data_IF_590700248191
#
_entry.id   IF_590700248191
#
_cell.length_a   1.000
_cell.length_b   1.000
_cell.length_c   1.000
_cell.angle_alpha   90.00
_cell.angle_beta   90.00
_cell.angle_gamma   90.00
#
_symmetry.space_group_name_H-M   'P 1'
#
loop_
_entity.id
_entity.type
_entity.pdbx_description
1 polymer ?
#
# COMPACT_ATOMS: atom_id res chain seq x y z
N UNK A 1 3.67 -4.51 -6.94
CA UNK A 1 3.64 -3.16 -6.01
C UNK A 1 5.11 -2.75 -6.63
N UNK A 2 5.29 -1.74 -7.23
CA UNK A 2 6.74 -0.65 -6.81
C UNK A 2 6.46 0.46 -7.26
N UNK A 3 7.42 1.23 -7.13
CA UNK A 3 7.06 2.45 -6.78
C UNK A 3 6.02 3.13 -5.55
N UNK A 4 6.60 3.91 -4.54
CA UNK A 4 6.12 4.36 -3.47
C UNK A 4 6.07 6.18 -3.42
N UNK A 5 5.13 6.90 -3.17
CA UNK A 5 5.00 8.22 -2.47
C UNK A 5 4.48 8.35 -1.26
N UNK A 6 4.89 9.50 -0.42
CA UNK A 6 4.34 9.55 1.29
C UNK A 6 3.04 10.53 0.53
N UNK A 7 2.42 10.84 1.18
CA UNK A 7 1.25 10.92 1.96
C UNK A 7 1.37 12.78 2.21
N UNK A 8 0.45 13.61 1.12
CA UNK A 8 1.21 14.99 1.21
C UNK A 8 -0.11 15.54 2.31
N UNK A 9 0.41 16.98 2.92
CA UNK A 9 0.41 17.77 4.17
C UNK A 9 -1.07 18.30 3.83
N UNK A 10 -1.60 18.09 2.90
CA UNK A 10 -3.02 18.58 2.66
C UNK A 10 -3.54 18.16 1.41
N UNK A 11 -4.81 18.23 1.16
CA UNK A 11 -5.41 17.36 -0.25
C UNK A 11 -4.58 18.05 -1.52
N UNK A 12 -4.47 19.09 -1.72
CA UNK A 12 -2.97 19.50 -3.01
C UNK A 12 -2.20 18.62 -3.27
N UNK A 13 -1.63 19.32 -2.10
CA UNK A 13 -0.07 18.60 -1.57
C UNK A 13 -0.38 16.67 -2.03
N UNK A 14 -1.39 15.99 -1.45
CA UNK A 14 -1.23 14.85 -1.66
C UNK A 14 -1.67 13.93 -3.17
N UNK A 15 -2.64 15.39 -4.07
CA UNK A 15 -2.97 14.80 -5.29
C UNK A 15 -1.59 15.31 -6.43
N UNK A 16 -0.43 16.19 -5.77
CA UNK A 16 0.51 16.72 -6.80
C UNK A 16 1.07 15.55 -6.26
N UNK A 17 1.55 14.50 -5.58
CA UNK A 17 2.61 13.69 -4.85
C UNK A 17 2.01 12.59 -5.48
N UNK A 18 0.63 12.28 -6.10
CA UNK A 18 0.13 11.07 -6.06
C UNK A 18 0.59 11.67 -8.10
N UNK A 19 0.17 12.46 -8.38
CA UNK A 19 0.34 12.64 -9.88
C UNK A 19 2.04 12.03 -10.31
N UNK A 20 2.77 12.83 -9.48
CA UNK A 20 3.92 12.91 -9.58
C UNK A 20 4.56 11.40 -9.39
N UNK A 21 4.07 10.54 -8.60
CA UNK A 21 4.34 8.93 -8.81
C UNK A 21 4.26 8.20 -9.89
N UNK A 22 2.78 8.83 -10.27
CA UNK A 22 2.15 8.13 -11.79
C UNK A 22 2.75 8.64 -12.62
N UNK A 23 3.50 9.43 -12.73
CA UNK A 23 4.00 10.07 -13.79
C UNK A 23 5.84 10.09 -13.52
N UNK A 24 6.37 9.36 -12.74
CA UNK A 24 7.65 9.04 -12.61
C UNK A 24 7.99 7.91 -13.34
N UNK A 25 9.05 8.07 -14.17
CA UNK A 25 9.53 7.32 -15.39
C UNK A 25 10.41 5.84 -14.68
N UNK A 26 11.35 6.28 -13.70
CA UNK A 26 11.84 5.71 -12.78
C UNK A 26 10.69 4.43 -12.11
N UNK A 27 9.48 5.28 -11.64
CA UNK A 27 9.39 4.32 -10.83
C UNK A 27 8.32 3.52 -11.60
N UNK A 28 7.67 4.08 -12.98
CA UNK A 28 7.01 3.13 -14.01
C UNK A 28 7.95 1.87 -14.64
N UNK A 29 9.55 1.85 -14.81
CA UNK A 29 10.45 1.30 -15.50
C UNK A 29 10.63 0.14 -14.58
N UNK A 30 10.73 0.34 -12.53
CA UNK A 30 11.21 -0.60 -11.59
C UNK A 30 9.86 -1.38 -11.51
N UNK A 31 8.53 -0.85 -11.85
CA UNK A 31 7.29 -1.65 -11.72
C UNK A 31 7.13 -2.21 -13.05
N UNK A 32 7.49 -2.08 -14.08
CA UNK A 32 7.35 -2.53 -15.47
C UNK A 32 8.57 -3.73 -15.23
N UNK A 33 9.76 -4.01 -14.91
CA UNK A 33 10.29 -4.83 -14.49
C UNK A 33 10.06 -6.32 -13.97
N UNK A 34 9.20 -5.48 -12.31
CA UNK A 34 8.63 -6.44 -11.65
C UNK A 34 7.79 -7.11 -12.33
N UNK A 35 6.92 -6.73 -12.92
CA UNK A 35 5.78 -7.15 -14.25
C UNK A 35 5.87 -7.99 -14.83
N UNK A 36 7.51 -8.20 -15.67
CA UNK A 36 7.86 -9.18 -16.80
C UNK A 36 8.15 -10.05 -16.30
N UNK A 37 8.98 -9.91 -14.91
CA UNK A 37 9.77 -11.00 -14.19
C UNK A 37 8.48 -11.93 -13.64
N UNK A 38 7.16 -11.41 -13.14
CA UNK A 38 6.16 -12.20 -12.64
C UNK A 38 5.51 -12.75 -13.79
N UNK A 39 5.40 -12.56 -15.00
CA UNK A 39 4.46 -12.65 -16.24
C UNK A 39 5.73 -13.82 -16.79
N UNK A 40 6.90 -13.47 -16.47
CA UNK A 40 8.01 -15.36 -16.76
C UNK A 40 7.88 -16.25 -15.75
N UNK A 41 7.81 -15.66 -14.21
CA UNK A 41 7.13 -16.63 -13.40
C UNK A 41 5.97 -17.40 -13.52
N UNK A 42 4.83 -16.55 -13.63
CA UNK A 42 3.64 -17.25 -13.84
C UNK A 42 3.13 -17.87 -15.21
N UNK A 43 3.88 -17.27 -16.49
CA UNK A 43 4.53 -18.47 -17.96
C UNK A 43 4.32 -19.93 -17.73
N UNK A 44 5.29 -19.97 -16.78
CA UNK A 44 5.93 -21.66 -16.13
C UNK A 44 4.42 -22.32 -15.33
N UNK A 45 3.96 -21.72 -14.54
CA UNK A 45 2.57 -22.72 -14.25
C UNK A 45 1.34 -22.29 -15.00
N UNK A 46 1.34 -21.55 -16.45
CA UNK A 46 -0.19 -21.03 -16.66
C UNK A 46 -0.46 -21.60 -18.31
N UNK A 47 -1.72 -21.69 -18.40
CA UNK A 47 -2.46 -22.07 -19.76
C UNK A 47 -1.97 -20.92 -20.70
N UNK A 48 -1.31 -21.89 -21.96
CA UNK A 48 -0.74 -21.10 -22.89
C UNK A 48 -1.52 -19.98 -23.43
N UNK A 49 -0.62 -18.74 -23.60
CA UNK A 49 -1.21 -16.99 -23.87
C UNK A 49 -2.42 -16.96 -22.89
N UNK A 50 -2.53 -17.42 -21.44
CA UNK A 50 -3.67 -16.80 -20.40
C UNK A 50 -3.18 -15.89 -19.48
N UNK A 51 -1.39 -15.40 -19.83
CA UNK A 51 -0.93 -14.52 -18.89
C UNK A 51 -1.39 -13.31 -19.61
N UNK A 52 -1.61 -12.53 -18.70
CA UNK A 52 -2.17 -10.99 -18.95
C UNK A 52 -2.20 -9.74 -18.15
N UNK A 53 -2.24 -8.68 -18.62
CA UNK A 53 -1.62 -7.74 -17.58
C UNK A 53 -2.65 -6.22 -17.31
N UNK A 54 -3.25 -6.83 -16.32
CA UNK A 54 -4.32 -5.29 -16.14
C UNK A 54 -3.58 -3.99 -15.20
N UNK A 55 -4.43 -2.79 -15.54
CA UNK A 55 -4.37 -1.93 -14.28
C UNK A 55 -2.95 -1.27 -14.17
N UNK A 56 -2.07 -1.63 -15.28
CA UNK A 56 -0.97 -1.26 -15.28
C UNK A 56 -0.58 0.29 -14.76
N UNK A 57 0.27 0.15 -13.94
CA UNK A 57 0.76 1.61 -12.87
C UNK A 57 -0.16 2.36 -12.43
N UNK A 58 -1.36 1.29 -12.11
CA UNK A 58 -2.19 2.11 -10.88
C UNK A 58 -1.75 2.65 -9.78
N UNK A 59 -2.05 4.03 -9.42
CA UNK A 59 -1.66 4.40 -7.91
C UNK A 59 -2.81 4.36 -6.92
N UNK A 60 -2.70 3.68 -5.97
CA UNK A 60 -3.51 3.34 -4.66
C UNK A 60 -3.18 4.23 -3.47
N UNK A 61 -4.06 4.66 -2.63
CA UNK A 61 -3.82 5.16 -1.76
C UNK A 61 -4.14 4.33 -0.26
N UNK A 62 -3.04 4.47 0.38
CA UNK A 62 -2.96 3.97 1.54
C UNK A 62 -2.75 4.72 2.56
N UNK A 63 -3.32 5.03 4.15
CA UNK A 63 -3.68 5.67 4.86
C UNK A 63 -1.65 6.38 5.63
N UNK A 64 -0.96 5.59 5.14
CA UNK A 64 0.39 6.34 4.81
C UNK A 64 1.36 6.45 3.64
N UNK A 65 0.83 6.24 2.78
CA UNK A 65 1.61 6.31 1.76
C UNK A 65 0.25 6.15 0.00
N UNK A 66 1.48 6.57 -0.99
CA UNK A 66 0.79 6.21 -2.21
C UNK A 66 2.14 5.30 -2.29
N UNK A 67 0.81 4.12 -3.52
CA UNK A 67 1.65 3.16 -3.88
C UNK A 67 1.21 2.54 -5.03
N UNK A 68 2.35 2.49 -5.80
CA UNK A 68 1.81 2.22 -7.49
C UNK A 68 1.82 0.82 -8.14
N UNK A 69 0.78 -0.07 -8.11
CA UNK A 69 0.66 -1.12 -8.35
C UNK A 69 0.28 -1.61 -9.93
N UNK A 70 0.31 -2.92 -10.23
CA UNK A 70 0.01 -3.21 -11.70
C UNK A 70 -0.34 -5.41 -11.20
N UNK A 71 -1.89 -5.44 -11.71
CA UNK A 71 -1.99 -6.38 -11.48
C UNK A 71 -1.68 -7.41 -13.18
N UNK A 72 -1.59 -8.76 -12.46
CA UNK A 72 -1.02 -9.73 -13.33
C UNK A 72 -1.67 -10.78 -13.42
N UNK A 73 -2.44 -11.62 -14.37
CA UNK A 73 -3.62 -12.92 -14.50
C UNK A 73 -3.38 -13.71 -15.20
N UNK A 74 -3.38 -15.07 -14.80
CA UNK A 74 -3.37 -16.20 -15.83
C UNK A 74 -4.52 -17.34 -15.41
N UNK A 75 -4.58 -18.01 -16.13
CA UNK A 75 -5.45 -19.41 -15.93
C UNK A 75 -4.27 -20.55 -15.69
N UNK A 76 -4.97 -21.34 -14.65
CA UNK A 76 -3.35 -22.53 -14.21
C UNK A 76 -4.62 -23.35 -13.72
N UNK A 77 -3.99 -24.84 -13.87
CA UNK A 77 -4.84 -25.96 -14.09
C UNK A 77 -3.68 -26.50 -12.64
N UNK A 78 -2.51 -26.01 -12.26
CA UNK A 78 -1.65 -26.41 -11.47
C UNK A 78 -1.87 -26.52 -10.46
N UNK A 79 -1.60 -27.65 -8.89
CA UNK A 79 -2.00 -27.66 -7.64
C UNK A 79 -1.07 -26.20 -7.27
N UNK A 80 -1.45 -25.92 -5.85
CA UNK A 80 -1.24 -24.98 -5.15
C UNK A 80 0.41 -25.24 -5.14
N UNK A 81 1.02 -26.46 -4.20
CA UNK A 81 2.54 -26.71 -4.71
C UNK A 81 3.56 -26.54 -5.67
N UNK A 82 2.51 -26.67 -6.82
CA UNK A 82 3.41 -26.11 -8.13
C UNK A 82 3.46 -25.02 -8.20
N UNK A 83 2.26 -23.90 -7.81
CA UNK A 83 2.10 -22.33 -7.66
C UNK A 83 3.21 -21.69 -6.63
N UNK A 84 3.28 -22.45 -5.64
CA UNK A 84 4.25 -21.70 -4.69
C UNK A 84 5.75 -22.56 -5.51
N UNK A 85 6.04 -23.28 -6.02
CA UNK A 85 7.51 -23.37 -6.44
C UNK A 85 7.93 -22.71 -7.67
N UNK A 86 6.52 -21.95 -8.24
CA UNK A 86 7.32 -21.55 -9.08
C UNK A 86 7.39 -19.79 -9.10
N UNK A 87 6.27 -19.01 -7.81
CA UNK A 87 5.79 -17.90 -7.56
C UNK A 87 6.50 -17.21 -6.65
N UNK A 88 6.73 -18.45 -5.53
CA UNK A 88 7.89 -18.26 -3.83
C UNK A 88 8.84 -18.27 -4.38
N UNK A 89 9.74 -17.40 -3.32
CA UNK A 89 9.46 -16.05 -3.26
C UNK A 89 8.95 -15.32 -4.28
N UNK A 90 8.37 -13.86 -3.87
CA UNK A 90 7.74 -13.26 -4.69
C UNK A 90 8.47 -12.32 -5.50
N UNK A 91 8.45 -12.21 -6.92
CA UNK A 91 9.66 -11.32 -7.58
C UNK A 91 9.78 -10.22 -7.25
N UNK A 92 8.87 -9.12 -6.35
CA UNK A 92 8.83 -7.97 -6.25
C UNK A 92 10.07 -7.51 -4.94
N UNK A 93 10.08 -8.87 -4.19
CA UNK A 93 11.16 -8.73 -3.03
C UNK A 93 12.04 -9.37 -2.76
N UNK A 94 12.44 -10.04 -4.20
CA UNK A 94 14.04 -10.21 -4.28
C UNK A 94 14.81 -9.65 -4.85
N UNK A 95 13.71 -9.27 -6.42
CA UNK A 95 14.99 -8.97 -7.43
C UNK A 95 14.99 -9.54 -8.45
N UNK A 96 15.84 -9.03 -9.77
CA UNK A 96 16.28 -9.61 -10.86
C UNK A 96 17.61 -9.47 -11.05
N UNK A 97 18.62 -11.07 -11.33
CA UNK A 97 17.87 -12.12 -11.25
C UNK A 97 17.95 -12.68 -10.17
N UNK A 98 16.56 -13.44 -9.76
CA UNK A 98 16.03 -14.04 -8.55
C UNK A 98 17.42 -14.64 -7.56
N UNK A 99 17.70 -15.49 -7.75
CA UNK A 99 18.99 -16.45 -7.57
C UNK A 99 20.43 -15.24 -7.04
N UNK A 100 20.44 -14.79 -7.86
CA UNK A 100 21.52 -14.12 -7.73
C UNK A 100 21.23 -12.81 -6.51
N UNK A 101 19.99 -12.05 -6.58
CA UNK A 101 20.05 -11.53 -5.69
C UNK A 101 19.44 -11.58 -4.16
N UNK A 102 18.79 -13.41 -3.96
CA UNK A 102 18.66 -14.09 -3.07
C UNK A 102 19.88 -14.64 -2.58
N UNK A 103 21.17 -14.70 -3.01
CA UNK A 103 22.68 -14.90 -2.52
C UNK A 103 23.00 -13.37 -1.52
N UNK A 104 22.93 -12.26 -2.44
CA UNK A 104 23.30 -10.89 -2.29
C UNK A 104 22.60 -10.23 -1.02
N UNK A 105 21.08 -10.70 -0.80
CA UNK A 105 20.70 -10.80 0.42
C UNK A 105 21.17 -11.75 1.30
N UNK A 106 21.47 -12.88 1.64
CA UNK A 106 22.15 -14.19 2.56
C UNK A 106 23.61 -13.58 2.49
N UNK A 107 24.15 -12.38 1.47
CA UNK A 107 25.71 -12.22 1.93
C UNK A 107 25.25 -10.59 2.93
N UNK A 108 24.29 -10.05 2.81
CA UNK A 108 24.64 -8.73 3.30
C UNK A 108 23.49 -8.37 4.36
N UNK A 109 22.51 -9.11 4.50
CA UNK A 109 21.68 -9.26 5.49
C UNK A 109 22.32 -9.83 6.82
N UNK A 110 22.38 -9.44 8.52
CA UNK A 110 23.05 -10.42 9.37
C UNK A 110 22.12 -11.33 9.81
N UNK A 111 21.05 -11.70 9.64
CA UNK A 111 19.99 -12.86 10.10
C UNK A 111 19.04 -12.83 8.98
N UNK A 112 18.39 -14.65 9.29
CA UNK A 112 17.49 -14.82 8.43
C UNK A 112 16.01 -13.98 8.29
N UNK A 113 15.48 -13.87 7.54
CA UNK A 113 14.26 -12.79 7.65
C UNK A 113 13.07 -13.25 8.26
N UNK A 114 12.94 -15.17 8.76
CA UNK A 114 11.90 -15.23 9.30
C UNK A 114 10.49 -15.11 8.45
N UNK A 115 9.45 -14.63 8.74
CA UNK A 115 8.31 -14.32 8.49
C UNK A 115 7.88 -13.31 7.48
N UNK A 116 9.14 -12.29 7.20
CA UNK A 116 9.54 -11.41 6.43
C UNK A 116 10.02 -11.67 5.23
N UNK A 117 9.05 -10.86 4.00
CA UNK A 117 8.75 -11.46 2.86
C UNK A 117 8.29 -12.87 2.40
N UNK A 118 7.91 -13.70 3.48
CA UNK A 118 7.26 -14.75 3.51
C UNK A 118 5.76 -14.67 2.61
N UNK A 119 5.21 -15.57 3.19
CA UNK A 119 3.50 -15.67 2.62
C UNK A 119 2.54 -15.96 3.80
N UNK A 120 1.55 -15.45 3.99
CA UNK A 120 0.64 -15.38 4.91
C UNK A 120 -0.73 -15.90 4.22
N UNK A 121 -1.36 -16.75 4.75
CA UNK A 121 -2.56 -16.81 3.46
C UNK A 121 -3.63 -18.50 4.33
N UNK A 122 -4.28 -18.47 3.10
CA UNK A 122 -5.14 -19.96 3.39
C UNK A 122 -5.69 -20.53 2.30
N UNK A 123 -6.04 -21.91 2.28
CA UNK A 123 -6.94 -22.45 1.69
C UNK A 123 -7.92 -23.18 1.86
N UNK A 124 -9.28 -22.84 1.17
CA UNK A 124 -10.50 -23.24 1.48
C UNK A 124 -10.68 -24.38 0.80
N UNK A 125 -11.41 -25.43 1.50
CA UNK A 125 -11.64 -26.64 0.96
C UNK A 125 -12.48 -27.10 -0.31
N UNK A 126 -12.91 -25.37 -0.79
CA UNK A 126 -13.95 -25.24 -2.13
C UNK A 126 -12.51 -24.77 -3.30
N UNK A 127 -11.16 -25.67 -3.08
CA UNK A 127 -9.98 -25.12 -4.10
C UNK A 127 -9.68 -23.58 -4.27
N UNK A 128 -10.12 -22.48 -3.13
CA UNK A 128 -10.01 -20.97 -3.28
C UNK A 128 -8.81 -21.09 -2.09
N UNK A 129 -7.55 -20.00 -2.57
CA UNK A 129 -6.72 -19.78 -2.06
C UNK A 129 -6.22 -17.91 -2.12
N UNK A 130 -5.92 -17.51 -1.07
CA UNK A 130 -5.51 -16.45 -1.28
C UNK A 130 -4.20 -15.89 -0.36
N UNK A 131 -2.93 -15.68 -0.71
CA UNK A 131 -1.37 -15.37 0.32
C UNK A 131 -1.49 -14.00 -0.04
N UNK A 132 -0.85 -13.16 0.91
CA UNK A 132 -0.06 -12.20 0.99
C UNK A 132 1.48 -12.24 0.31
N UNK A 133 2.35 -11.46 0.54
CA UNK A 133 3.61 -11.14 1.30
C UNK A 133 3.40 -10.44 2.21
N UNK A 134 4.42 -11.44 3.11
CA UNK A 134 4.47 -10.82 4.12
C UNK A 134 5.61 -9.70 4.66
N UNK A 135 5.04 -9.04 4.07
CA UNK A 135 5.62 -7.25 4.44
C UNK A 135 4.59 -6.40 5.20
N UNK A 136 5.06 -5.35 6.05
CA UNK A 136 4.63 -4.62 6.63
C UNK A 136 4.02 -5.31 7.97
N UNK A 137 4.37 -6.39 8.34
CA UNK A 137 3.84 -7.49 9.33
C UNK A 137 4.97 -6.77 10.53
N UNK A 138 4.49 -7.10 11.72
CA UNK A 138 5.29 -6.93 12.96
C UNK A 138 5.12 -8.41 13.22
N UNK A 139 6.98 -9.03 14.15
CA UNK A 139 6.79 -10.07 14.22
C UNK A 139 6.77 -9.86 16.04
N UNK A 140 5.96 -10.08 16.90
CA UNK A 140 6.11 -10.32 18.30
C UNK A 140 6.28 -11.73 18.92
N UNK A 141 8.08 -11.57 19.51
CA UNK A 141 8.15 -12.57 20.53
C UNK A 141 7.30 -12.23 21.89
N UNK A 142 6.50 -12.62 22.50
CA UNK A 142 5.73 -12.43 23.60
C UNK A 142 6.30 -13.31 24.94
N UNK A 143 7.55 -14.14 24.52
CA UNK A 143 8.56 -14.56 25.77
C UNK A 143 9.57 -13.53 25.80
N UNK A 144 10.34 -12.87 24.46
CA UNK A 144 11.33 -11.87 25.17
C UNK A 144 10.62 -10.29 25.04
N UNK A 145 9.65 -10.65 25.30
CA UNK A 145 8.74 -9.11 24.84
C UNK A 145 9.37 -8.04 24.08
N UNK A 146 9.63 -8.51 23.00
CA UNK A 146 10.25 -8.11 21.97
C UNK A 146 9.38 -7.61 20.63
N UNK A 147 9.86 -7.10 20.07
CA UNK A 147 9.06 -6.61 18.47
C UNK A 147 9.58 -6.58 17.18
N UNK A 148 10.10 -6.63 16.51
CA UNK A 148 10.45 -6.50 15.19
C UNK A 148 9.46 -6.07 14.27
N UNK A 149 9.76 -4.90 13.18
CA UNK A 149 8.96 -4.46 12.32
C UNK A 149 10.16 -4.19 11.11
N UNK A 150 10.51 -5.54 10.43
CA UNK A 150 11.13 -5.27 9.02
C UNK A 150 10.55 -4.49 7.98
N UNK A 151 11.36 -3.48 7.33
CA UNK A 151 11.21 -2.38 6.38
C UNK A 151 12.66 -2.69 5.53
N UNK A 152 12.12 -2.57 4.08
CA UNK A 152 13.17 -2.74 2.87
C UNK A 152 12.66 -2.07 1.85
N UNK A 153 13.54 -1.98 0.65
CA UNK A 153 13.57 -1.10 -0.40
C UNK A 153 14.20 -2.09 -1.61
N UNK A 154 13.60 -1.50 -2.76
CA UNK A 154 14.56 -2.27 -4.28
C UNK A 154 15.61 -1.56 -4.40
N UNK A 155 16.89 -2.29 -5.14
CA UNK A 155 17.93 -0.94 -5.07
C UNK A 155 18.43 -1.54 -6.86
N UNK A 156 18.42 -0.29 -7.35
CA UNK A 156 18.92 -0.23 -8.81
C UNK A 156 20.27 0.64 -8.87
N UNK A 157 20.64 0.37 -10.09
CA UNK A 157 21.88 1.00 -10.35
C UNK A 157 22.09 2.29 -10.25
N UNK A 158 21.07 3.06 -9.94
CA UNK A 158 20.97 4.43 -10.12
C UNK A 158 20.12 5.14 -8.44
N UNK A 159 20.01 3.99 -7.88
CA UNK A 159 19.46 4.23 -7.01
C UNK A 159 20.30 5.09 -5.48
N UNK A 160 19.77 5.82 -5.26
CA UNK A 160 20.70 7.05 -3.90
C UNK A 160 20.06 6.67 -2.35
N UNK A 161 21.13 6.12 -1.68
CA UNK A 161 21.25 5.59 -0.48
C UNK A 161 20.16 6.22 0.75
N UNK A 162 20.17 7.92 0.33
CA UNK A 162 19.53 8.33 1.39
C UNK A 162 18.24 8.51 0.78
N UNK A 163 17.48 8.75 -0.37
CA UNK A 163 16.53 8.11 -0.70
C UNK A 163 15.71 6.95 -0.79
N UNK A 164 16.47 5.59 -0.60
CA UNK A 164 15.94 4.66 -0.19
C UNK A 164 15.62 4.69 1.11
N UNK A 165 16.63 4.82 2.23
CA UNK A 165 16.60 5.10 3.05
C UNK A 165 15.23 5.80 3.87
N UNK A 166 14.76 6.75 3.40
CA UNK A 166 14.02 8.03 2.87
C UNK A 166 12.29 6.76 3.08
N UNK A 167 12.13 6.25 1.96
CA UNK A 167 11.81 5.26 1.64
C UNK A 167 11.11 4.44 2.48
N UNK A 168 12.00 3.14 2.97
CA UNK A 168 11.94 2.57 4.44
C UNK A 168 11.60 3.62 5.59
N UNK A 169 11.88 4.53 6.06
CA UNK A 169 10.92 5.20 7.10
C UNK A 169 9.52 5.71 6.94
N UNK A 170 9.85 5.65 5.61
CA UNK A 170 8.20 6.45 4.73
C UNK A 170 6.70 4.98 5.26
N UNK A 171 7.87 3.57 4.42
CA UNK A 171 6.99 2.34 4.89
C UNK A 171 6.65 2.03 6.44
N UNK A 172 7.56 2.66 7.44
CA UNK A 172 7.37 2.52 8.73
C UNK A 172 6.29 2.94 9.53
N UNK A 173 5.94 4.31 8.57
CA UNK A 173 4.95 5.80 9.01
C UNK A 173 3.62 4.23 9.74
N UNK A 174 3.80 3.40 9.26
CA UNK A 174 2.42 2.90 9.88
C UNK A 174 2.38 1.97 10.99
N UNK A 175 3.63 2.13 11.51
CA UNK A 175 3.46 1.77 13.40
C UNK A 175 3.24 3.32 14.17
N UNK A 176 3.14 4.64 13.58
CA UNK A 176 2.68 5.85 13.93
C UNK A 176 0.74 5.28 14.36
N UNK A 177 0.38 6.94 14.73
CA UNK A 177 -0.80 6.93 15.28
C UNK A 177 -1.88 7.36 13.99
N UNK A 178 -2.99 6.56 13.60
CA UNK A 178 -3.29 7.94 12.72
C UNK A 178 -4.39 8.80 13.26
N UNK A 179 -4.18 9.97 11.97
CA UNK A 179 -4.30 10.86 12.59
C UNK A 179 -6.10 10.89 13.10
N UNK A 180 -6.77 11.60 13.85
CA UNK A 180 -8.17 11.82 13.77
C UNK A 180 -9.17 13.22 13.22
N UNK A 181 -10.02 13.16 12.80
CA UNK A 181 -10.44 14.53 12.43
C UNK A 181 -11.44 14.91 13.48
N UNK A 182 -11.24 16.04 13.84
CA UNK A 182 -11.57 17.30 14.87
C UNK A 182 -12.14 18.33 14.08
N UNK A 183 -13.44 18.54 14.19
CA UNK A 183 -13.75 20.24 13.77
C UNK A 183 -14.41 20.86 15.25
N UNK A 184 -14.30 22.25 15.37
CA UNK A 184 -14.94 22.75 16.30
C UNK A 184 -15.52 24.09 15.60
N UNK A 185 -16.49 24.45 16.08
CA UNK A 185 -17.60 25.75 15.53
C UNK A 185 -18.26 26.56 16.71
N UNK A 186 -17.73 27.52 16.46
CA UNK A 186 -18.33 28.85 17.03
C UNK A 186 -19.90 29.01 16.91
N UNK A 187 -20.63 28.67 17.95
CA UNK A 187 -22.37 28.65 17.54
C UNK A 187 -22.39 30.21 18.51
N UNK A 188 -23.69 31.31 17.53
CA UNK A 188 -23.68 32.05 18.65
C UNK A 188 -25.57 32.04 18.49
N UNK A 189 -26.34 32.31 19.49
CA UNK A 189 -27.84 32.11 19.38
C UNK A 189 -28.25 32.66 18.97
N UNK A 190 -28.08 34.21 18.08
CA UNK A 190 -28.67 34.63 17.41
C UNK A 190 -28.07 34.53 15.44
N UNK A 191 -26.98 34.06 15.46
CA UNK A 191 -25.85 34.09 14.18
C UNK A 191 -26.00 32.91 13.54
N UNK A 192 -25.89 32.08 14.35
CA UNK A 192 -25.81 30.25 14.45
C UNK A 192 -24.58 30.12 13.79
N UNK A 193 -24.20 29.30 13.19
CA UNK A 193 -22.38 28.72 12.85
C UNK A 193 -22.06 29.79 12.50
N UNK A 194 -20.59 29.80 12.81
CA UNK A 194 -19.83 31.29 12.16
C UNK A 194 -18.66 30.37 11.11
N UNK A 195 -19.16 30.88 10.38
CA UNK A 195 -18.28 29.83 8.94
C UNK A 195 -18.48 28.71 8.53
N UNK A 196 -19.96 28.23 8.59
CA UNK A 196 -20.40 27.11 8.96
C UNK A 196 -19.65 26.38 7.01
N UNK A 197 -20.28 26.81 5.98
CA UNK A 197 -19.69 26.26 4.73
C UNK A 197 -18.19 26.05 4.91
N UNK A 198 -17.54 27.10 5.52
CA UNK A 198 -15.84 26.90 5.30
C UNK A 198 -15.44 25.63 6.05
N UNK A 199 -16.03 25.13 7.28
CA UNK A 199 -15.75 24.40 8.52
C UNK A 199 -16.08 22.94 7.54
N UNK A 200 -17.25 23.05 7.14
CA UNK A 200 -17.66 21.62 6.24
C UNK A 200 -16.99 21.56 5.07
N UNK A 201 -16.35 22.28 4.19
CA UNK A 201 -15.29 22.29 3.20
C UNK A 201 -13.72 21.54 3.61
N UNK A 202 -13.38 22.48 4.72
CA UNK A 202 -12.08 22.02 5.68
C UNK A 202 -12.47 20.30 5.91
N UNK A 203 -13.44 20.00 6.28
CA UNK A 203 -13.85 18.99 6.96
C UNK A 203 -13.90 17.86 5.92
N UNK A 204 -14.55 17.97 4.53
CA UNK A 204 -14.58 16.96 3.87
C UNK A 204 -13.17 16.74 3.45
N UNK A 205 -12.32 18.07 2.86
CA UNK A 205 -10.96 18.07 2.48
C UNK A 205 -9.96 16.92 3.50
N UNK A 206 -10.28 16.86 4.50
CA UNK A 206 -9.52 16.44 5.60
C UNK A 206 -9.79 14.93 5.27
N UNK A 207 -11.18 14.55 5.47
CA UNK A 207 -11.91 13.42 5.46
C UNK A 207 -11.36 12.61 3.79
N UNK A 208 -11.52 13.39 3.02
CA UNK A 208 -11.08 12.70 1.87
C UNK A 208 -9.31 12.60 1.43
N UNK A 209 -8.64 13.59 2.32
CA UNK A 209 -7.16 13.32 2.35
C UNK A 209 -6.65 11.95 3.24
N UNK A 210 -7.77 11.75 4.21
CA UNK A 210 -7.42 11.08 5.30
C UNK A 210 -7.97 9.41 4.74
N UNK A 211 -8.57 9.19 3.58
CA UNK A 211 -9.83 7.97 3.52
C UNK A 211 -11.07 8.05 4.23
N UNK A 212 -11.17 8.78 5.29
CA UNK A 212 -12.24 8.91 6.39
C UNK A 212 -13.53 9.33 5.58
N UNK A 213 -14.42 7.68 5.32
CA UNK A 213 -15.85 8.24 5.09
C UNK A 213 -17.04 9.36 5.73
N UNK A 214 -16.94 10.51 4.51
CA UNK A 214 -18.22 11.17 5.18
C UNK A 214 -18.92 11.44 4.01
N UNK A 215 -20.46 12.10 4.75
CA UNK A 215 -21.57 12.64 4.14
C UNK A 215 -22.05 13.64 4.97
N UNK A 216 -21.87 14.47 4.07
CA UNK A 216 -21.99 15.90 4.80
C UNK A 216 -23.35 16.55 4.11
N UNK A 217 -24.64 15.77 5.24
CA UNK A 217 -25.78 16.40 4.73
C UNK A 217 -26.31 17.52 5.44
N UNK A 218 -27.62 18.38 4.28
CA UNK A 218 -27.78 19.60 5.04
C UNK A 218 -29.00 19.02 5.38
N UNK A 219 -29.59 19.70 6.92
CA UNK A 219 -31.05 19.76 7.17
C UNK A 219 -31.92 20.69 7.31
N UNK A 220 -32.55 20.99 6.61
CA UNK A 220 -33.58 22.02 6.08
C UNK A 220 -35.01 21.99 7.15
N UNK A 221 -34.12 22.25 8.76
CA UNK A 221 -35.62 22.78 9.90
C UNK A 221 -34.89 23.69 10.85
N UNK A 222 -34.68 25.04 10.47
CA UNK A 222 -34.63 25.86 11.35
C UNK A 222 -33.25 25.92 12.09
N UNK A 223 -32.28 25.52 11.89
CA UNK A 223 -31.53 25.44 12.66
C UNK A 223 -30.20 23.94 11.96
N UNK A 224 -29.20 24.53 11.38
CA UNK A 224 -28.25 23.83 10.38
C UNK A 224 -27.71 22.40 11.34
N UNK A 225 -28.01 21.42 11.93
CA UNK A 225 -27.07 20.29 12.26
C UNK A 225 -26.72 19.35 11.29
N UNK A 226 -25.71 19.44 11.33
CA UNK A 226 -24.46 18.41 10.64
C UNK A 226 -24.57 17.51 11.17
N UNK A 227 -25.01 15.87 10.63
CA UNK A 227 -24.84 14.59 11.34
C UNK A 227 -23.18 13.67 10.79
N UNK A 228 -22.65 13.77 12.11
CA UNK A 228 -21.45 13.08 11.87
C UNK A 228 -21.63 11.87 12.44
N UNK A 229 -21.62 11.15 11.18
CA UNK A 229 -21.65 9.11 11.40
C UNK A 229 -20.73 8.52 10.85
N UNK A 230 -19.76 8.24 11.50
CA UNK A 230 -18.24 6.86 10.81
C UNK A 230 -19.25 5.96 9.70
N UNK A 231 -19.55 5.62 8.60
CA UNK A 231 -20.01 5.08 8.17
C UNK A 231 -19.53 3.79 8.85
N UNK A 232 -20.17 2.75 9.34
CA UNK A 232 -19.76 1.55 10.06
C UNK A 232 -18.90 0.45 9.02
N UNK A 233 -17.97 0.27 9.10
CA UNK A 233 -16.99 -1.05 8.31
C UNK A 233 -17.72 -2.29 8.66
#
# INVERSE_FOLDING_TARGET
>A
MKGTAPRGDDLTDDLRLRAELANSEKNRAENLMIVDMLRNDLSRVADAGSVHVDNLFQVEAYPTLWQMTTQVQARSRCSIVELFSALFPCSSITGAPKVRTMEIIAELESSPRQIYTGSIGFIAPDGRAQFNVAIRTALIDRQQHCGEYPVGGGIIWDSDAEQEYRETQTKAKVLGSQPRLLETLLWEPRKGYLLLEQHLQRLELSAQRFGYPIEIGRYNAGGSVVYWQPLAS
#
